data_IF_679944405646
#
_entry.id   IF_679944405646
#
_cell.length_a   1.000
_cell.length_b   1.000
_cell.length_c   1.000
_cell.angle_alpha   90.00
_cell.angle_beta   90.00
_cell.angle_gamma   90.00
#
_symmetry.space_group_name_H-M   'P 1'
#
loop_
_entity.id
_entity.type
_entity.pdbx_description
1 polymer ?
#
# COMPACT_ATOMS: atom_id res chain seq x y z
N UNK A 1 20.47 -19.59 -71.34
CA UNK A 1 19.98 -18.10 -70.85
C UNK A 1 19.73 -18.02 -69.36
N UNK A 2 19.88 -16.82 -68.96
CA UNK A 2 19.72 -16.29 -67.53
C UNK A 2 18.56 -16.81 -67.08
N UNK A 3 18.00 -17.17 -65.55
CA UNK A 3 18.48 -16.94 -64.36
C UNK A 3 17.50 -17.82 -63.32
N UNK A 4 17.95 -18.47 -62.23
CA UNK A 4 18.06 -17.43 -60.87
C UNK A 4 19.29 -18.53 -59.90
N UNK A 5 19.52 -17.84 -58.44
CA UNK A 5 20.01 -18.81 -57.49
C UNK A 5 18.98 -19.09 -56.47
N UNK A 6 18.69 -20.60 -56.22
CA UNK A 6 19.13 -20.87 -54.81
C UNK A 6 18.07 -20.21 -53.40
N UNK A 7 17.66 -21.33 -52.90
CA UNK A 7 17.48 -20.94 -51.68
C UNK A 7 18.13 -22.23 -50.49
N UNK A 8 18.89 -21.61 -49.57
CA UNK A 8 19.50 -23.29 -48.32
C UNK A 8 18.75 -22.93 -47.07
N UNK A 9 18.34 -24.12 -46.24
CA UNK A 9 17.71 -23.82 -44.97
C UNK A 9 17.98 -25.07 -44.36
N UNK A 10 18.94 -25.17 -43.63
CA UNK A 10 19.70 -26.55 -43.04
C UNK A 10 18.04 -26.22 -41.58
N UNK A 11 17.74 -27.72 -41.12
CA UNK A 11 17.12 -27.56 -39.69
C UNK A 11 18.28 -28.10 -39.06
N UNK A 12 18.76 -27.13 -37.62
CA UNK A 12 19.37 -27.19 -36.44
C UNK A 12 18.30 -27.10 -35.42
N UNK A 13 18.68 -28.30 -34.30
CA UNK A 13 17.69 -28.10 -33.74
C UNK A 13 18.97 -27.46 -32.43
N UNK A 14 18.41 -26.39 -31.93
CA UNK A 14 18.76 -26.03 -30.58
C UNK A 14 17.77 -26.05 -29.50
N UNK A 15 17.99 -26.97 -28.37
CA UNK A 15 17.45 -26.87 -27.01
C UNK A 15 17.59 -25.95 -26.44
N UNK A 16 16.33 -25.03 -26.05
CA UNK A 16 15.83 -24.27 -24.50
C UNK A 16 15.92 -25.21 -23.60
N UNK A 17 16.92 -25.07 -22.46
CA UNK A 17 16.46 -25.49 -21.47
C UNK A 17 16.00 -24.44 -20.49
N UNK A 18 14.95 -24.88 -20.85
CA UNK A 18 14.20 -23.02 -20.19
C UNK A 18 14.04 -23.76 -18.43
N UNK A 19 15.03 -23.16 -17.99
CA UNK A 19 14.80 -23.34 -16.92
C UNK A 19 14.47 -22.41 -15.76
N UNK A 20 13.09 -23.14 -15.50
CA UNK A 20 11.90 -22.10 -14.18
C UNK A 20 13.19 -21.86 -13.19
N UNK A 21 14.00 -21.04 -12.88
CA UNK A 21 14.25 -20.49 -12.25
C UNK A 21 13.10 -19.45 -10.72
N UNK A 22 12.73 -20.44 -10.26
CA UNK A 22 11.25 -19.83 -9.41
C UNK A 22 12.44 -20.03 -8.07
N UNK A 23 13.42 -18.79 -8.15
CA UNK A 23 13.85 -18.01 -6.75
C UNK A 23 12.14 -17.54 -5.68
N UNK A 24 12.93 -17.57 -4.93
CA UNK A 24 11.31 -17.55 -4.25
C UNK A 24 10.73 -16.09 -4.16
N UNK A 25 8.98 -16.29 -4.53
CA UNK A 25 8.30 -15.46 -5.28
C UNK A 25 8.00 -14.85 -3.52
N UNK A 26 8.55 -14.92 -2.22
CA UNK A 26 8.10 -14.04 -1.62
C UNK A 26 8.28 -12.31 -1.57
N UNK A 27 7.49 -12.02 -2.47
CA UNK A 27 6.50 -10.48 -2.84
C UNK A 27 6.29 -10.39 -1.28
N UNK A 28 6.97 -9.81 0.25
CA UNK A 28 6.45 -9.86 1.40
C UNK A 28 4.74 -9.49 1.37
N UNK A 29 4.05 -10.66 1.70
CA UNK A 29 2.83 -10.01 2.45
C UNK A 29 2.98 -10.26 3.67
N UNK A 30 2.18 -9.58 4.12
CA UNK A 30 1.95 -9.10 5.61
C UNK A 30 0.67 -9.10 6.28
N UNK A 31 0.37 -9.27 7.62
CA UNK A 31 -0.87 -8.87 8.36
C UNK A 31 -0.63 -7.89 9.19
N UNK A 32 -1.26 -6.47 9.54
CA UNK A 32 -0.77 -5.68 10.34
C UNK A 32 -2.32 -5.34 11.41
N UNK A 33 -1.95 -4.85 12.63
CA UNK A 33 -2.34 -4.28 13.51
C UNK A 33 -1.85 -3.02 14.18
N UNK A 34 -2.84 -1.42 14.27
CA UNK A 34 -2.45 -0.62 14.49
C UNK A 34 -3.18 0.16 15.77
N UNK A 35 -2.89 0.75 16.39
CA UNK A 35 -3.50 1.24 17.54
C UNK A 35 -2.57 2.51 17.72
N UNK A 36 -3.88 3.99 17.12
CA UNK A 36 -3.83 5.24 17.18
C UNK A 36 -4.16 5.86 18.65
N UNK A 37 -3.20 7.07 18.58
CA UNK A 37 -3.85 8.38 19.56
C UNK A 37 -4.77 9.37 19.24
N UNK A 38 -5.13 9.99 20.15
CA UNK A 38 -6.43 10.85 19.82
C UNK A 38 -6.47 11.74 18.69
N UNK A 39 -6.65 12.10 17.44
CA UNK A 39 -6.40 12.96 16.51
C UNK A 39 -6.58 14.22 16.62
N UNK A 40 -5.78 15.31 16.47
CA UNK A 40 -6.27 16.66 16.35
C UNK A 40 -6.53 16.90 14.89
N UNK A 41 -8.00 17.82 15.01
CA UNK A 41 -8.70 17.98 14.39
C UNK A 41 -8.35 19.20 13.72
N UNK A 42 -9.06 19.80 12.19
CA UNK A 42 -8.82 20.90 11.80
C UNK A 42 -10.41 20.44 10.76
N UNK A 43 -11.07 21.84 10.97
CA UNK A 43 -12.31 21.92 9.88
C UNK A 43 -13.06 22.81 9.97
N UNK A 44 -14.03 22.91 9.05
CA UNK A 44 -15.14 24.19 8.73
C UNK A 44 -16.43 23.60 7.96
N UNK A 45 -17.77 24.10 8.81
CA UNK A 45 -19.07 23.87 7.75
C UNK A 45 -19.30 24.58 6.42
N UNK A 46 -19.47 24.08 5.38
CA UNK A 46 -19.86 24.61 4.10
C UNK A 46 -21.05 24.62 4.03
N UNK A 47 -21.57 25.01 2.94
CA UNK A 47 -22.69 25.18 2.62
C UNK A 47 -22.37 23.68 1.51
N UNK A 48 -21.07 22.83 1.25
CA UNK A 48 -21.46 22.30 0.69
C UNK A 48 -21.27 21.08 1.16
N UNK A 49 -20.98 20.93 2.83
CA UNK A 49 -20.76 20.29 3.41
C UNK A 49 -19.49 20.60 4.18
N UNK A 50 -19.41 19.53 5.29
CA UNK A 50 -18.87 19.61 6.25
C UNK A 50 -16.71 19.02 5.41
N UNK A 51 -16.05 20.77 5.75
CA UNK A 51 -14.25 19.95 5.09
C UNK A 51 -13.18 20.03 6.71
N UNK A 52 -12.57 18.78 6.45
CA UNK A 52 -12.09 18.09 8.00
C UNK A 52 -10.66 17.79 7.18
N UNK A 53 -9.56 17.89 7.91
CA UNK A 53 -8.74 17.36 7.86
C UNK A 53 -8.07 16.87 9.46
N UNK A 54 -7.47 16.24 9.49
CA UNK A 54 -6.57 15.45 11.11
C UNK A 54 -5.02 15.15 10.92
N UNK A 55 -4.28 15.17 12.11
CA UNK A 55 -3.13 14.75 12.30
C UNK A 55 -3.58 13.97 13.27
N UNK A 56 -2.71 12.72 13.43
CA UNK A 56 -2.49 11.77 14.79
C UNK A 56 -1.32 10.74 14.38
N UNK A 57 -1.20 10.40 15.71
CA UNK A 57 0.34 9.24 15.64
C UNK A 57 -0.30 7.87 16.24
N UNK A 58 0.58 7.14 16.18
CA UNK A 58 0.28 5.56 17.05
C UNK A 58 1.35 4.68 16.01
N UNK A 59 1.04 3.78 16.68
CA UNK A 59 2.37 2.29 16.33
C UNK A 59 1.86 1.42 15.59
N UNK A 60 2.05 0.20 15.31
CA UNK A 60 1.95 -0.67 14.19
C UNK A 60 2.48 -2.07 14.33
N UNK A 61 1.91 -3.10 14.85
CA UNK A 61 2.31 -4.96 14.85
C UNK A 61 2.75 -5.42 13.30
N UNK A 62 3.34 -5.64 12.78
CA UNK A 62 3.60 -6.10 11.61
C UNK A 62 3.47 -7.40 11.78
N UNK A 63 3.12 -8.23 10.91
CA UNK A 63 3.55 -10.07 10.84
C UNK A 63 3.42 -10.12 9.79
N UNK A 64 4.47 -10.91 9.10
CA UNK A 64 5.21 -11.54 7.50
C UNK A 64 5.03 -12.66 7.65
N UNK A 65 4.57 -12.99 6.41
CA UNK A 65 4.37 -14.70 6.18
C UNK A 65 5.24 -15.89 6.44
N UNK A 66 6.66 -15.47 6.98
CA UNK A 66 7.34 -16.32 7.54
C UNK A 66 7.10 -16.53 9.44
N UNK A 67 6.02 -16.00 9.66
CA UNK A 67 5.60 -15.81 10.99
C UNK A 67 6.45 -14.52 12.47
N UNK A 68 7.55 -13.79 11.59
CA UNK A 68 8.46 -12.90 11.92
C UNK A 68 7.72 -11.73 12.10
N UNK A 69 7.97 -10.90 13.40
CA UNK A 69 7.40 -9.56 13.38
C UNK A 69 8.17 -8.23 13.79
N UNK A 70 7.83 -7.05 13.23
CA UNK A 70 8.23 -6.16 12.90
C UNK A 70 7.06 -4.84 13.78
N UNK A 71 8.00 -3.94 14.75
CA UNK A 71 7.13 -2.86 15.14
C UNK A 71 7.41 -1.53 14.33
N UNK A 72 6.58 -0.51 14.48
CA UNK A 72 6.98 0.72 13.95
C UNK A 72 5.92 1.05 14.39
N UNK A 73 6.66 3.03 14.41
CA UNK A 73 5.53 3.81 14.27
C UNK A 73 5.33 4.82 13.27
N UNK A 74 4.15 5.82 13.33
CA UNK A 74 3.76 6.23 12.41
C UNK A 74 3.16 7.94 12.97
N UNK A 75 2.94 8.83 11.75
CA UNK A 75 2.69 10.16 11.67
C UNK A 75 1.41 10.50 10.71
N UNK A 76 0.29 10.30 10.57
CA UNK A 76 -1.05 10.60 9.62
C UNK A 76 -1.29 11.79 9.49
N UNK A 77 -1.75 12.57 8.07
CA UNK A 77 -2.57 13.28 7.92
C UNK A 77 -3.57 12.55 7.12
N UNK A 78 -4.70 13.39 7.18
CA UNK A 78 -5.72 12.78 5.98
C UNK A 78 -6.61 14.16 6.22
N UNK A 79 -7.43 14.28 4.99
CA UNK A 79 -8.59 15.26 4.41
C UNK A 79 -9.46 14.77 3.94
N UNK A 80 -11.07 15.33 4.01
CA UNK A 80 -11.84 14.81 3.40
C UNK A 80 -12.84 16.36 3.40
N UNK A 81 -13.01 16.42 1.92
CA UNK A 81 -13.82 18.06 1.26
C UNK A 81 -14.86 17.44 0.35
N UNK A 82 -15.84 18.04 0.42
CA UNK A 82 -17.20 18.36 -0.17
C UNK A 82 -16.89 18.81 -1.63
N UNK A 83 -17.43 18.07 -2.75
CA UNK A 83 -18.29 17.47 -2.97
C UNK A 83 -17.83 15.98 -2.51
N UNK A 84 -18.30 14.73 -1.98
CA UNK A 84 -17.80 13.47 -2.05
C UNK A 84 -18.37 13.24 -3.13
N UNK A 85 -18.02 13.17 -4.48
CA UNK A 85 -18.29 12.64 -5.68
C UNK A 85 -17.50 11.88 -6.23
N UNK A 86 -16.29 11.87 -5.44
CA UNK A 86 -14.71 11.26 -5.72
C UNK A 86 -15.14 9.64 -4.81
N UNK A 87 -14.27 8.81 -5.58
CA UNK A 87 -14.24 7.30 -5.27
C UNK A 87 -13.64 7.34 -3.60
N UNK A 88 -13.69 7.96 -3.01
CA UNK A 88 -12.86 8.18 -1.63
C UNK A 88 -13.35 9.32 -0.60
N UNK A 89 -14.38 9.21 0.21
CA UNK A 89 -14.67 10.22 0.84
C UNK A 89 -13.54 11.03 1.94
N UNK A 90 -12.37 10.33 1.90
CA UNK A 90 -11.32 10.85 3.44
C UNK A 90 -9.52 10.31 1.96
N UNK A 91 -8.90 11.03 2.30
CA UNK A 91 -7.37 10.95 1.43
C UNK A 91 -6.67 10.49 2.41
N UNK A 92 -5.79 9.71 2.98
CA UNK A 92 -5.03 9.81 4.00
C UNK A 92 -3.41 9.64 3.23
N UNK A 93 -2.42 10.15 4.15
CA UNK A 93 -1.15 10.28 4.08
C UNK A 93 -0.58 9.78 5.51
N UNK A 94 0.59 8.85 5.46
CA UNK A 94 0.96 8.13 6.49
C UNK A 94 2.45 8.13 6.28
N UNK A 95 3.88 8.59 7.50
CA UNK A 95 5.26 8.42 7.30
C UNK A 95 5.51 7.34 8.19
N UNK A 96 5.84 6.10 8.36
CA UNK A 96 5.98 5.13 9.25
C UNK A 96 7.57 4.64 9.45
N UNK A 97 8.12 4.24 9.87
CA UNK A 97 9.45 4.28 10.89
C UNK A 97 9.67 2.57 11.61
N UNK A 98 9.93 1.65 10.95
CA UNK A 98 10.41 0.50 11.74
C UNK A 98 11.74 0.72 11.25
N UNK A 99 12.62 -0.86 12.37
CA UNK A 99 14.22 -1.39 12.09
C UNK A 99 14.36 -1.76 11.15
N UNK A 100 13.83 -2.05 10.16
CA UNK A 100 13.39 -2.26 8.67
C UNK A 100 13.92 -1.30 7.56
N UNK A 101 13.32 -0.30 7.84
CA UNK A 101 13.37 0.89 7.54
C UNK A 101 12.07 2.05 7.89
N UNK A 102 12.34 3.55 6.63
CA UNK A 102 11.33 4.48 6.78
C UNK A 102 10.51 4.13 5.33
N UNK A 103 9.03 4.28 5.76
CA UNK A 103 8.18 3.94 4.32
C UNK A 103 7.18 5.39 4.24
N UNK A 104 6.57 5.44 2.95
CA UNK A 104 5.32 5.85 3.19
C UNK A 104 3.88 5.10 2.64
N UNK A 105 2.84 5.49 3.96
CA UNK A 105 1.16 4.92 3.51
C UNK A 105 0.55 6.36 2.69
N UNK A 106 -0.17 5.85 1.55
CA UNK A 106 -1.15 6.64 0.81
C UNK A 106 -2.37 6.32 0.87
N UNK A 107 -3.36 6.24 1.29
CA UNK A 107 -4.44 5.60 1.20
C UNK A 107 -6.24 6.53 0.40
N UNK A 108 -7.06 5.99 0.29
CA UNK A 108 -8.34 6.33 -0.19
C UNK A 108 -9.27 5.20 0.71
N UNK A 109 -9.93 6.08 1.68
CA UNK A 109 -10.57 5.38 2.93
C UNK A 109 -12.31 5.74 2.24
N UNK A 110 -13.44 5.12 2.57
CA UNK A 110 -14.91 5.35 2.81
C UNK A 110 -15.25 5.26 4.64
N UNK A 111 -16.42 5.66 4.87
CA UNK A 111 -17.09 5.38 5.95
C UNK A 111 -18.02 4.42 5.29
N UNK A 112 -17.89 3.83 7.00
CA UNK A 112 -18.74 2.27 6.47
C UNK A 112 -19.91 2.43 7.56
N UNK A 113 -20.08 3.26 8.37
CA UNK A 113 -21.21 3.41 9.11
C UNK A 113 -21.64 4.57 9.22
N UNK A 114 -23.12 5.24 9.84
CA UNK A 114 -23.81 6.65 9.59
C UNK A 114 -23.16 7.71 10.67
N UNK A 115 -22.79 6.94 11.57
CA UNK A 115 -22.22 7.55 12.59
C UNK A 115 -20.44 8.18 12.33
N UNK A 116 -19.72 7.61 11.05
CA UNK A 116 -18.45 8.31 10.90
C UNK A 116 -17.30 7.93 11.98
N UNK A 117 -17.83 6.52 12.31
CA UNK A 117 -17.05 5.61 13.51
C UNK A 117 -15.81 4.77 12.76
N UNK A 118 -16.15 4.17 11.72
CA UNK A 118 -15.42 3.21 10.87
C UNK A 118 -15.13 3.36 9.54
N UNK A 119 -14.19 3.12 9.00
CA UNK A 119 -13.95 3.05 7.76
C UNK A 119 -13.19 1.87 6.93
N UNK A 120 -13.01 1.94 5.70
CA UNK A 120 -12.64 0.78 5.25
C UNK A 120 -11.75 1.51 4.07
N UNK A 121 -10.32 1.30 3.97
CA UNK A 121 -9.33 1.95 3.01
C UNK A 121 -8.82 0.89 2.06
N UNK A 122 -8.33 1.31 0.68
CA UNK A 122 -7.21 0.96 -0.13
C UNK A 122 -5.88 1.97 -0.14
N UNK A 123 -4.65 1.16 -0.29
CA UNK A 123 -3.69 1.99 -0.33
C UNK A 123 -2.83 1.68 -0.81
N UNK A 124 -1.51 2.71 -1.02
CA UNK A 124 -0.50 2.34 -1.52
C UNK A 124 0.74 2.69 -0.50
N UNK A 125 1.97 1.99 -0.90
CA UNK A 125 3.12 1.61 -0.04
C UNK A 125 4.79 2.09 -1.34
N UNK A 126 5.10 3.10 -0.04
CA UNK A 126 6.66 3.33 -0.71
C UNK A 126 7.67 3.51 0.07
N UNK A 127 8.70 2.37 -0.23
CA UNK A 127 9.66 2.39 1.04
C UNK A 127 11.14 3.39 0.61
N UNK A 128 11.48 3.97 1.68
CA UNK A 128 12.37 5.49 1.55
C UNK A 128 13.95 4.84 2.39
N UNK A 129 13.77 4.05 3.13
CA UNK A 129 15.03 3.69 3.56
C UNK A 129 15.22 2.65 4.31
N UNK A 130 16.69 1.80 4.26
CA UNK A 130 16.60 0.43 5.11
C UNK A 130 16.03 -0.53 3.87
N UNK A 131 15.66 -1.43 4.24
CA UNK A 131 15.56 -3.29 3.40
C UNK A 131 14.31 -2.41 2.60
N UNK A 132 13.29 -1.77 2.95
CA UNK A 132 12.52 -1.22 2.56
C UNK A 132 12.93 -0.28 0.95
N UNK A 133 14.62 0.85 1.21
CA UNK A 133 14.57 1.00 -0.06
C UNK A 133 14.33 0.95 -1.24
N UNK A 134 13.10 1.74 -2.32
CA UNK A 134 13.07 1.61 -3.62
C UNK A 134 11.85 0.92 -3.66
N UNK A 135 11.31 -0.28 -2.76
CA UNK A 135 10.25 -0.97 -2.92
C UNK A 135 8.72 -0.45 -2.66
N UNK A 136 7.95 -0.62 -3.63
CA UNK A 136 6.79 -0.57 -3.76
C UNK A 136 5.86 -1.09 -3.17
N UNK A 137 4.37 -1.01 -2.73
CA UNK A 137 3.57 -2.01 -2.38
C UNK A 137 2.31 -1.61 -2.58
N UNK A 138 1.07 -2.16 -1.93
CA UNK A 138 -0.17 -2.33 -2.01
C UNK A 138 -1.20 -2.57 -0.73
N UNK A 139 -1.73 -2.29 -0.18
CA UNK A 139 -2.54 -2.58 0.76
C UNK A 139 -4.00 -2.58 1.16
N UNK A 140 -4.93 -2.51 1.93
CA UNK A 140 -6.18 -2.95 2.38
C UNK A 140 -6.16 -2.95 4.33
N UNK A 141 -7.13 -1.70 4.72
CA UNK A 141 -7.30 -1.79 6.22
C UNK A 141 -8.51 -1.29 6.49
N UNK A 142 -9.21 -1.81 7.31
CA UNK A 142 -10.35 -1.33 8.40
C UNK A 142 -9.86 -0.92 9.62
N UNK A 143 -10.27 0.18 9.72
CA UNK A 143 -10.11 1.38 10.76
C UNK A 143 -11.60 1.41 11.85
N UNK A 144 -11.31 0.97 12.64
CA UNK A 144 -12.48 1.46 13.95
C UNK A 144 -12.36 2.21 15.11
N UNK A 145 -12.73 3.31 15.47
CA UNK A 145 -12.49 4.03 16.69
C UNK A 145 -10.54 4.14 16.63
N UNK A 146 -10.19 4.27 17.32
CA UNK A 146 -8.56 4.37 17.31
C UNK A 146 -7.46 3.44 17.07
N UNK A 147 -8.56 2.17 16.68
CA UNK A 147 -7.68 0.63 16.00
C UNK A 147 -7.82 0.67 14.54
N UNK A 148 -6.70 -0.25 13.74
CA UNK A 148 -6.82 -0.47 12.46
C UNK A 148 -6.13 -1.43 12.22
N UNK A 149 -6.95 -2.35 11.39
CA UNK A 149 -6.27 -3.59 11.26
C UNK A 149 -6.12 -3.98 9.48
N UNK A 150 -5.74 -4.80 8.82
CA UNK A 150 -5.23 -5.22 7.59
C UNK A 150 -4.31 -5.72 7.27
N UNK A 151 -4.18 -6.18 5.60
CA UNK A 151 -3.04 -6.84 4.75
C UNK A 151 -2.48 -5.70 4.06
N UNK A 152 -1.16 -6.13 3.49
CA UNK A 152 -0.29 -5.67 2.59
C UNK A 152 0.65 -6.31 1.80
N UNK A 153 1.02 -5.85 0.97
CA UNK A 153 2.33 -6.50 -0.03
C UNK A 153 3.08 -5.86 -0.34
N UNK A 154 4.72 -6.08 -0.14
CA UNK A 154 5.39 -5.19 -0.75
C UNK A 154 6.23 -5.99 -2.03
N UNK A 155 6.57 -5.02 -3.21
CA UNK A 155 6.72 -5.56 -4.75
C UNK A 155 8.23 -4.55 -4.63
N UNK A 156 8.86 -5.89 -5.54
CA UNK A 156 10.32 -5.71 -5.98
C UNK A 156 10.38 -5.40 -7.49
#
# INVERSE_FOLDING_TARGET
MTKILGNAGRLVAFGLASGLFCAGAFAQTFTFSSTSETPTTVGATTPQGSVAGAYWTGTTTTTYADGTKGESSFKCVSTSQPPRDSIFMVHGVCDGASEDGNYTVYTGCNFMDAEMTTMSCVGGLIGKSGDLAGRTGTLTLYSKDSTSTGTGQWHE
#
